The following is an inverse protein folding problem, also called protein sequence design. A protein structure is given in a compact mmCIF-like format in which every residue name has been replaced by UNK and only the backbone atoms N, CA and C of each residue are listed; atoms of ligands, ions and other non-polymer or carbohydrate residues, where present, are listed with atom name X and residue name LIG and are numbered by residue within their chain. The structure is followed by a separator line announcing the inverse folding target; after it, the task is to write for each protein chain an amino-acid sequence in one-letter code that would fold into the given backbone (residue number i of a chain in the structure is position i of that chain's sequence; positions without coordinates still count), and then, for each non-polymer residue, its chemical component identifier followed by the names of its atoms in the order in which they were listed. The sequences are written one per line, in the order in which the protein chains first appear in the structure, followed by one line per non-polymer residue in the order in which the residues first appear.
data_IF_187167727194
#
_entry.id   IF_187167727194
#
_cell.length_a   1.000
_cell.length_b   1.000
_cell.length_c   1.000
_cell.angle_alpha   90.00
_cell.angle_beta   90.00
_cell.angle_gamma   90.00
#
_symmetry.space_group_name_H-M   'P 1'
#
loop_
_entity.id
_entity.type
_entity.pdbx_description
1 polymer ?
#
# COMPACT_ATOMS: atom_id res chain seq x y z
N UNK A 1 35.05 10.52 3.35
CA UNK A 1 35.54 11.29 4.66
C UNK A 1 35.60 10.45 5.66
N UNK A 2 36.20 10.35 6.60
CA UNK A 2 36.36 9.49 7.98
C UNK A 2 35.85 10.42 9.12
N UNK A 3 34.44 10.93 9.97
CA UNK A 3 34.01 11.39 11.00
C UNK A 3 33.67 10.33 12.38
N UNK A 4 33.98 10.90 13.46
CA UNK A 4 33.20 10.63 14.67
C UNK A 4 32.40 11.04 14.95
N UNK A 5 31.01 9.87 15.55
CA UNK A 5 29.62 10.88 15.47
C UNK A 5 29.10 10.50 16.77
N UNK A 6 28.94 11.00 17.60
CA UNK A 6 28.01 9.98 18.85
C UNK A 6 26.38 9.78 18.47
N UNK A 7 25.97 8.75 18.57
CA UNK A 7 24.63 8.40 18.69
C UNK A 7 23.95 8.18 20.03
N UNK A 8 22.52 8.62 19.78
CA UNK A 8 21.95 8.80 21.25
C UNK A 8 21.52 7.08 21.07
N UNK A 9 20.72 6.34 22.00
CA UNK A 9 20.32 5.54 22.04
C UNK A 9 19.04 4.56 21.00
N UNK A 10 18.60 6.01 21.04
CA UNK A 10 17.49 5.73 19.94
C UNK A 10 17.86 5.73 18.64
N UNK A 11 18.44 6.41 18.05
CA UNK A 11 19.72 6.11 16.75
C UNK A 11 20.23 5.01 16.82
N UNK A 12 20.96 4.31 17.47
CA UNK A 12 21.91 3.46 17.63
C UNK A 12 20.84 2.47 17.50
N UNK A 13 19.61 2.38 17.98
CA UNK A 13 18.44 1.36 17.81
C UNK A 13 17.78 1.45 16.57
N UNK A 14 17.20 2.54 15.91
CA UNK A 14 16.45 2.60 14.74
C UNK A 14 17.96 1.86 13.73
N UNK A 15 19.39 2.63 13.90
CA UNK A 15 20.67 1.88 13.04
C UNK A 15 20.74 0.31 12.92
N UNK A 16 20.53 -0.01 13.92
CA UNK A 16 20.56 -1.58 14.53
C UNK A 16 19.40 -2.12 13.44
N UNK A 17 18.07 -1.77 13.91
CA UNK A 17 16.94 -1.92 13.44
C UNK A 17 17.19 -2.53 11.72
N UNK A 18 17.94 -1.22 10.99
CA UNK A 18 17.31 -0.89 9.60
C UNK A 18 18.90 -1.94 8.96
N UNK A 19 19.75 -1.69 9.78
CA UNK A 19 20.89 -2.69 9.35
C UNK A 19 20.40 -4.34 9.17
N UNK A 20 19.79 -5.16 9.91
CA UNK A 20 19.07 -6.47 10.02
C UNK A 20 17.83 -6.23 9.10
N UNK A 21 16.95 -5.17 8.42
CA UNK A 21 15.83 -5.43 7.49
C UNK A 21 16.62 -5.44 6.32
N UNK A 22 17.14 -5.14 6.13
CA UNK A 22 18.28 -4.31 5.00
C UNK A 22 19.57 -4.62 4.37
N UNK A 23 20.15 -5.81 5.08
CA UNK A 23 21.45 -6.62 5.22
C UNK A 23 22.41 -5.74 5.31
N UNK A 24 22.42 -4.35 5.50
CA UNK A 24 23.48 -3.50 5.09
C UNK A 24 24.37 -3.01 6.29
N UNK A 25 25.56 -2.53 6.06
CA UNK A 25 26.50 -2.33 7.04
C UNK A 25 26.22 -0.73 8.13
N UNK A 26 26.76 -1.01 8.93
CA UNK A 26 26.60 0.19 10.19
C UNK A 26 27.07 1.60 9.06
N UNK A 27 27.78 1.60 8.47
CA UNK A 27 28.13 3.06 7.60
C UNK A 27 27.22 3.11 6.67
N UNK A 28 27.20 2.15 5.85
CA UNK A 28 26.14 2.21 4.24
C UNK A 28 24.51 2.62 5.01
N UNK A 29 24.41 2.11 5.83
CA UNK A 29 23.14 2.84 6.94
C UNK A 29 22.99 3.76 7.55
N UNK A 30 23.83 4.36 8.53
CA UNK A 30 24.07 5.67 8.68
C UNK A 30 24.00 7.09 7.61
N UNK A 31 24.80 6.00 6.66
CA UNK A 31 25.41 7.32 5.35
C UNK A 31 24.06 7.15 4.54
N UNK A 32 23.04 6.78 4.12
CA UNK A 32 21.68 6.45 3.20
C UNK A 32 20.96 7.55 4.54
N UNK A 33 20.47 6.88 5.62
CA UNK A 33 19.90 7.78 6.47
C UNK A 33 20.27 9.52 6.49
N UNK A 34 21.52 9.80 6.66
CA UNK A 34 22.22 11.07 6.40
C UNK A 34 21.54 11.79 5.45
N UNK A 35 21.81 11.16 4.02
CA UNK A 35 21.73 11.43 2.43
C UNK A 35 19.89 11.84 2.52
N UNK A 36 19.11 10.65 2.63
CA UNK A 36 17.88 11.09 2.80
C UNK A 36 17.14 11.88 3.78
N UNK A 37 17.72 11.80 4.87
CA UNK A 37 17.24 13.38 6.06
C UNK A 37 17.91 14.79 5.55
N UNK A 38 18.60 14.65 4.78
CA UNK A 38 19.16 16.11 5.08
C UNK A 38 18.95 16.24 3.28
N UNK A 39 18.70 15.29 2.03
CA UNK A 39 18.83 15.42 0.89
C UNK A 39 17.42 16.24 0.61
N UNK A 40 17.50 17.39 -0.81
CA UNK A 40 16.10 18.03 -0.85
C UNK A 40 15.00 16.89 -0.83
N UNK A 41 14.03 17.57 -0.50
CA UNK A 41 13.26 16.78 -0.87
C UNK A 41 12.68 16.55 -2.04
N UNK A 42 13.02 14.55 -2.37
CA UNK A 42 12.81 14.51 -4.04
C UNK A 42 11.21 14.70 -4.10
N UNK A 43 10.51 15.68 -5.37
CA UNK A 43 9.63 16.14 -5.55
C UNK A 43 8.81 14.77 -5.73
N UNK A 44 7.58 14.48 -4.70
CA UNK A 44 7.15 13.15 -4.94
C UNK A 44 5.93 13.65 -6.34
N UNK A 45 6.26 13.05 -7.34
CA UNK A 45 5.39 12.73 -8.21
C UNK A 45 4.13 12.23 -7.77
N UNK A 46 2.80 13.01 -7.99
CA UNK A 46 1.88 12.34 -7.59
C UNK A 46 1.74 10.81 -8.30
N UNK A 47 1.35 10.31 -7.47
CA UNK A 47 0.68 8.45 -8.14
C UNK A 47 -0.33 8.67 -9.04
N UNK A 48 -0.19 8.62 -10.35
CA UNK A 48 -1.28 8.53 -10.82
C UNK A 48 -1.80 7.26 -11.56
N UNK A 49 -3.31 7.07 -11.39
CA UNK A 49 -3.72 5.66 -12.13
C UNK A 49 -4.23 5.79 -13.20
N UNK A 50 -4.36 4.86 -14.35
CA UNK A 50 -5.01 5.17 -15.51
C UNK A 50 -6.62 5.10 -15.38
N UNK A 51 -7.34 6.23 -15.60
CA UNK A 51 -9.07 6.35 -16.03
C UNK A 51 -9.51 5.56 -17.17
N UNK A 52 -10.22 4.82 -16.62
CA UNK A 52 -10.67 4.20 -18.21
C UNK A 52 -12.39 5.26 -18.07
N UNK A 53 -13.13 5.39 -19.27
CA UNK A 53 -14.28 5.86 -19.53
C UNK A 53 -14.93 4.34 -19.72
N UNK A 54 -16.16 4.09 -19.17
CA UNK A 54 -16.71 3.08 -18.70
C UNK A 54 -18.26 3.03 -19.76
N UNK A 55 -18.12 4.53 -20.40
CA UNK A 55 -19.47 4.91 -20.95
C UNK A 55 -20.54 4.90 -20.34
N UNK A 56 -22.27 5.46 -20.51
CA UNK A 56 -23.27 5.14 -20.28
C UNK A 56 -23.55 3.76 -19.77
N UNK A 57 -24.16 3.54 -18.47
CA UNK A 57 -24.91 2.31 -18.41
C UNK A 57 -26.19 1.91 -19.35
N UNK A 58 -25.79 0.75 -19.90
CA UNK A 58 -26.54 -0.08 -20.89
C UNK A 58 -27.80 -0.56 -20.52
N UNK A 59 -28.03 -0.50 -19.21
CA UNK A 59 -29.19 -1.51 -18.93
C UNK A 59 -29.81 -0.44 -17.53
N UNK A 60 -30.93 0.22 -17.28
CA UNK A 60 -31.69 0.90 -16.40
C UNK A 60 -30.95 0.31 -14.94
N UNK A 61 -30.59 0.99 -14.30
CA UNK A 61 -29.44 0.87 -13.50
C UNK A 61 -30.32 1.64 -11.83
N UNK A 62 -31.98 2.22 -11.81
CA UNK A 62 -32.85 2.53 -11.27
C UNK A 62 -33.16 0.77 -11.01
N UNK A 63 -32.80 0.37 -9.66
CA UNK A 63 -33.10 -0.71 -8.92
C UNK A 63 -31.99 -1.76 -9.40
N UNK A 64 -31.07 -1.96 -9.83
CA UNK A 64 -29.86 -2.27 -9.82
C UNK A 64 -29.81 -3.29 -8.20
N UNK A 65 -29.88 -3.00 -7.41
CA UNK A 65 -29.69 -3.05 -5.89
C UNK A 65 -30.38 -4.11 -5.27
N UNK A 66 -32.12 -3.73 -5.62
CA UNK A 66 -32.92 -4.43 -5.67
C UNK A 66 -33.01 -5.86 -6.73
N UNK A 67 -32.92 -5.82 -7.87
CA UNK A 67 -32.33 -6.70 -8.42
C UNK A 67 -31.15 -7.79 -8.12
N UNK A 68 -30.09 -7.38 -8.14
CA UNK A 68 -29.07 -8.01 -7.23
C UNK A 68 -29.65 -8.61 -5.86
N UNK A 69 -29.77 -8.37 -5.13
CA UNK A 69 -30.99 -8.86 -3.92
C UNK A 69 -31.77 -10.01 -4.46
N UNK A 70 -32.79 -10.19 -5.72
CA UNK A 70 -33.54 -11.01 -5.75
C UNK A 70 -32.85 -12.27 -6.43
N UNK A 71 -31.82 -11.80 -7.37
CA UNK A 71 -31.03 -12.94 -8.05
C UNK A 71 -30.19 -13.45 -6.83
N UNK A 72 -29.64 -13.40 -5.84
CA UNK A 72 -29.31 -13.44 -4.99
C UNK A 72 -30.31 -14.42 -4.09
N UNK A 73 -31.32 -14.41 -3.71
CA UNK A 73 -32.36 -15.00 -2.55
C UNK A 73 -32.52 -16.18 -4.05
N UNK A 74 -32.60 -16.22 -4.92
CA UNK A 74 -32.95 -17.21 -6.22
C UNK A 74 -31.93 -18.34 -5.77
N UNK A 75 -30.69 -17.49 -5.72
CA UNK A 75 -29.61 -18.77 -6.11
C UNK A 75 -29.11 -19.42 -4.72
N UNK A 76 -29.54 -18.79 -3.89
CA UNK A 76 -29.33 -19.44 -2.59
C UNK A 76 -30.56 -20.59 -1.85
N UNK A 77 -32.10 -20.31 -2.60
CA UNK A 77 -32.88 -21.14 -2.62
C UNK A 77 -32.88 -22.34 -3.47
N UNK A 78 -31.97 -21.82 -5.06
CA UNK A 78 -31.81 -23.11 -5.56
C UNK A 78 -30.66 -23.77 -5.00
N UNK A 79 -29.77 -23.46 -4.12
CA UNK A 79 -28.60 -24.72 -3.50
C UNK A 79 -29.62 -25.60 -2.52
N UNK A 80 -30.27 -24.61 -1.51
CA UNK A 80 -31.19 -25.04 -0.33
C UNK A 80 -31.66 -26.41 -1.25
N UNK A 81 -32.55 -26.27 -2.27
CA UNK A 81 -33.21 -27.19 -2.80
C UNK A 81 -32.16 -28.42 -3.39
N UNK A 82 -31.34 -28.26 -3.97
CA UNK A 82 -29.71 -29.19 -4.58
C UNK A 82 -29.70 -30.03 -3.14
N UNK A 83 -29.44 -29.77 -1.98
CA UNK A 83 -28.93 -30.51 -0.78
C UNK A 83 -27.31 -30.35 -0.81
N UNK A 84 -26.72 -28.98 -0.67
CA UNK A 84 -25.54 -29.04 -0.56
C UNK A 84 -25.55 -27.29 0.03
#
# INVERSE_FOLDING_TARGET
MRTTVTLTPEAAMLVQKAMRERGLSFKEVVNSAIVRGLGPDAPVEPFSTPVFDLGAARLPVERALQLAGELEDEALLGKTVLGK
#
